data_IF_767676423933
#
_entry.id   IF_767676423933
#
_cell.length_a   1.000
_cell.length_b   1.000
_cell.length_c   1.000
_cell.angle_alpha   90.00
_cell.angle_beta   90.00
_cell.angle_gamma   90.00
#
_symmetry.space_group_name_H-M   'P 1'
#
loop_
_entity.id
_entity.type
_entity.pdbx_description
1 polymer ?
#
# COMPACT_ATOMS: atom_id res chain seq x y z
N UNK A 1 -6.06 9.74 -7.06
CA UNK A 1 -5.23 9.91 -5.99
C UNK A 1 -4.58 8.51 -6.30
N UNK A 2 -3.26 8.42 -5.32
CA UNK A 2 -2.66 7.58 -5.41
C UNK A 2 -2.52 6.66 -4.34
N UNK A 3 -2.42 5.27 -3.97
CA UNK A 3 -2.38 4.85 -2.63
C UNK A 3 -0.79 4.70 -2.41
N UNK A 4 -0.14 4.93 -2.09
CA UNK A 4 1.34 4.46 -1.58
C UNK A 4 1.60 3.53 -0.18
N UNK A 5 2.15 2.30 -0.26
CA UNK A 5 2.44 1.41 0.25
C UNK A 5 3.91 1.30 0.82
N UNK A 6 4.49 1.89 2.08
CA UNK A 6 5.88 1.47 2.58
C UNK A 6 6.30 0.42 2.97
N UNK A 7 6.39 -1.33 2.78
CA UNK A 7 6.12 -1.83 3.92
C UNK A 7 7.89 -2.32 4.48
N UNK A 8 8.19 -1.69 5.96
CA UNK A 8 9.60 -2.23 6.62
C UNK A 8 9.09 -3.27 8.02
N UNK A 9 10.11 -3.48 7.57
CA UNK A 9 10.49 -4.59 8.76
C UNK A 9 9.38 -4.71 9.84
N UNK A 10 9.04 -3.39 10.54
CA UNK A 10 7.98 -3.32 11.58
C UNK A 10 7.00 -3.05 11.36
N UNK A 11 7.02 -1.90 10.42
CA UNK A 11 5.84 -1.10 10.14
C UNK A 11 5.55 -1.20 8.68
N UNK A 12 3.95 -1.04 8.36
CA UNK A 12 3.59 -0.59 6.82
C UNK A 12 2.84 0.99 7.51
N UNK A 13 3.61 1.72 6.28
CA UNK A 13 3.06 2.93 6.22
C UNK A 13 1.68 3.11 4.96
N UNK A 14 0.97 3.80 5.44
CA UNK A 14 0.34 4.21 3.96
C UNK A 14 0.11 5.38 4.00
N UNK A 15 -0.15 5.71 2.97
CA UNK A 15 -0.28 7.45 2.42
C UNK A 15 -1.01 7.17 1.24
N UNK A 16 -2.10 8.29 0.73
CA UNK A 16 -3.04 8.54 0.15
C UNK A 16 -2.19 9.87 -0.73
N UNK A 17 -2.07 9.86 -1.90
CA UNK A 17 -1.62 11.21 -2.37
C UNK A 17 -2.36 11.72 -3.39
N UNK A 18 -2.59 12.80 -3.43
CA UNK A 18 -3.27 13.90 -4.60
C UNK A 18 -2.10 14.71 -5.43
N UNK A 19 -2.27 14.00 -6.39
CA UNK A 19 -0.53 14.93 -7.10
C UNK A 19 0.42 14.70 -6.42
N UNK A 20 0.82 15.71 -5.78
CA UNK A 20 2.33 15.54 -4.70
C UNK A 20 2.01 15.66 -3.71
N UNK A 21 1.12 15.96 -3.15
CA UNK A 21 0.28 16.28 -1.40
C UNK A 21 -0.27 14.94 -1.06
N UNK A 22 0.34 15.11 0.23
CA UNK A 22 0.18 13.56 1.08
C UNK A 22 -1.16 13.98 1.59
N UNK A 23 -2.52 13.55 1.79
CA UNK A 23 -3.39 13.87 2.05
C UNK A 23 -4.04 13.63 2.70
N UNK A 24 -3.65 11.75 3.83
CA UNK A 24 -3.97 11.51 4.52
C UNK A 24 -2.75 9.73 4.77
N UNK A 25 -2.38 9.53 6.02
CA UNK A 25 -1.87 8.72 6.13
C UNK A 25 -2.15 8.06 7.49
N UNK A 26 -1.73 6.55 7.47
CA UNK A 26 -1.07 5.48 8.78
C UNK A 26 -0.25 5.10 8.88
N UNK A 27 -0.16 4.18 10.29
CA UNK A 27 0.94 3.35 10.33
C UNK A 27 0.17 2.15 10.95
N UNK A 28 0.58 0.81 10.57
CA UNK A 28 0.05 -0.43 11.10
C UNK A 28 1.31 -1.52 11.28
N UNK A 29 1.49 -2.36 12.18
CA UNK A 29 2.60 -3.32 12.11
C UNK A 29 2.50 -4.15 10.75
N UNK A 30 3.47 -4.21 10.72
CA UNK A 30 4.08 -5.26 9.68
C UNK A 30 4.19 -7.02 10.15
N UNK A 31 3.25 -7.73 9.95
CA UNK A 31 2.38 -8.61 10.55
C UNK A 31 2.04 -9.68 9.56
N UNK A 32 3.37 -11.05 9.46
CA UNK A 32 3.21 -12.10 8.46
C UNK A 32 2.31 -12.81 9.12
N UNK A 33 1.46 -12.74 9.79
CA UNK A 33 0.46 -13.66 10.20
C UNK A 33 -0.94 -13.30 9.73
N UNK A 34 -1.17 -12.48 9.35
CA UNK A 34 -2.44 -11.94 8.84
C UNK A 34 -2.38 -11.96 7.29
N UNK A 35 -3.51 -12.79 6.69
CA UNK A 35 -3.81 -13.15 5.77
C UNK A 35 -4.22 -11.09 4.77
N UNK A 36 -4.14 -11.45 3.01
CA UNK A 36 -4.29 -10.39 2.44
C UNK A 36 -5.80 -10.00 2.43
N UNK A 37 -6.14 -10.48 2.85
CA UNK A 37 -7.87 -10.61 3.30
C UNK A 37 -8.09 -8.90 4.20
N UNK A 38 -7.23 -10.06 5.27
CA UNK A 38 -7.36 -8.91 7.03
C UNK A 38 -6.32 -7.51 6.44
N UNK A 39 -5.26 -7.41 5.67
CA UNK A 39 -5.04 -6.22 5.04
C UNK A 39 -5.50 -5.29 4.58
N UNK A 40 -6.43 -5.99 3.41
CA UNK A 40 -7.49 -5.61 2.75
C UNK A 40 -8.40 -4.59 3.64
N UNK A 41 -8.67 -5.38 4.52
CA UNK A 41 -9.69 -4.55 5.29
C UNK A 41 -9.37 -3.48 6.44
N UNK A 42 -8.27 -3.71 6.79
CA UNK A 42 -7.15 -2.65 7.11
C UNK A 42 -7.29 -1.21 6.35
N UNK A 43 -6.73 -1.70 4.82
CA UNK A 43 -7.11 -0.36 4.37
C UNK A 43 -8.33 0.51 4.01
N UNK A 44 -9.08 -0.84 3.81
CA UNK A 44 -10.62 0.07 3.42
C UNK A 44 -11.35 0.35 4.39
N UNK A 45 -10.69 0.53 6.06
CA UNK A 45 -11.30 1.07 7.14
C UNK A 45 -10.45 2.33 6.93
N UNK A 46 -9.54 2.59 6.68
CA UNK A 46 -8.53 3.67 6.51
C UNK A 46 -9.23 4.49 5.56
N UNK A 47 -9.27 4.02 4.51
CA UNK A 47 -10.29 5.02 3.19
C UNK A 47 -11.05 5.35 3.77
N UNK A 48 -12.20 4.32 4.12
CA UNK A 48 -13.58 4.90 4.50
C UNK A 48 -13.97 6.35 6.00
N UNK A 49 -12.73 6.26 6.36
CA UNK A 49 -12.28 6.67 8.03
C UNK A 49 -11.96 8.61 7.38
N UNK A 50 -11.36 8.60 6.01
CA UNK A 50 -11.21 9.60 5.95
C UNK A 50 -12.05 10.11 4.60
N UNK A 51 -13.24 9.06 4.03
CA UNK A 51 -14.43 9.80 3.59
C UNK A 51 -13.66 9.53 2.11
N UNK A 52 -12.44 8.61 1.63
CA UNK A 52 -12.22 8.67 0.63
C UNK A 52 -12.84 7.48 -0.45
N UNK A 53 -13.40 7.74 -1.83
CA UNK A 53 -14.02 6.64 -2.20
C UNK A 53 -12.83 5.94 -3.11
N UNK A 54 -13.01 5.03 -3.53
CA UNK A 54 -11.87 3.76 -4.64
C UNK A 54 -12.07 3.96 -5.76
N UNK A 55 -12.93 5.07 -6.11
CA UNK A 55 -12.95 5.20 -7.46
C UNK A 55 -12.03 6.33 -7.93
N UNK A 56 -11.55 7.01 -6.53
CA UNK A 56 -11.10 8.26 -6.90
C UNK A 56 -8.87 8.12 -7.20
N UNK A 57 -9.09 6.45 -6.93
CA UNK A 57 -7.46 6.27 -6.83
C UNK A 57 -7.42 5.78 -8.33
N UNK A 58 -6.26 6.08 -9.30
CA UNK A 58 -5.93 5.33 -9.80
C UNK A 58 -4.71 4.00 -9.81
N UNK A 59 -4.85 3.91 -8.84
CA UNK A 59 -3.71 2.78 -8.50
C UNK A 59 -2.82 3.27 -7.14
N UNK A 60 -1.78 1.89 -7.30
CA UNK A 60 -1.29 1.73 -5.84
C UNK A 60 0.31 1.54 -6.03
N UNK A 61 1.07 2.15 -5.56
CA UNK A 61 2.73 1.28 -4.84
C UNK A 61 3.24 0.98 -3.97
N UNK A 62 3.80 -0.07 -3.89
CA UNK A 62 4.12 -1.28 -2.79
C UNK A 62 5.35 -0.78 -2.79
N UNK A 63 6.34 -0.41 -2.01
CA UNK A 63 8.05 -0.19 -1.65
C UNK A 63 8.02 -1.44 -0.60
N UNK A 64 8.73 -2.71 -0.47
CA UNK A 64 8.86 -3.50 0.53
C UNK A 64 10.04 -4.22 0.30
N UNK A 65 10.34 -4.37 2.23
CA UNK A 65 11.72 -4.59 2.01
C UNK A 65 11.20 -6.07 2.88
N UNK A 66 10.18 -6.90 2.30
CA UNK A 66 9.68 -7.88 3.43
C UNK A 66 9.52 -8.48 2.63
N UNK A 67 10.43 -9.87 2.14
CA UNK A 67 9.42 -10.63 0.66
C UNK A 67 8.22 -11.63 0.72
N UNK A 68 8.24 -11.98 2.15
CA UNK A 68 7.18 -12.87 2.49
C UNK A 68 5.75 -11.88 2.73
N UNK A 69 5.63 -10.89 2.40
CA UNK A 69 4.88 -10.03 2.69
C UNK A 69 4.41 -9.69 1.75
N UNK A 70 5.23 -9.36 0.76
CA UNK A 70 5.07 -8.13 -0.88
C UNK A 70 3.59 -8.72 -1.09
N UNK A 71 3.50 -10.18 -1.88
CA UNK A 71 2.09 -10.07 -2.44
C UNK A 71 0.97 -10.40 -1.17
N UNK A 72 1.14 -10.71 -0.10
CA UNK A 72 -0.15 -10.27 0.53
C UNK A 72 -0.70 -9.43 0.47
N UNK A 73 0.12 -7.71 0.46
CA UNK A 73 0.02 -6.65 0.54
C UNK A 73 -0.53 -6.06 -0.81
N UNK A 74 0.18 -6.45 -1.44
CA UNK A 74 0.41 -6.03 -2.85
C UNK A 74 -1.37 -6.72 -3.25
N UNK A 75 -1.88 -7.93 -2.72
CA UNK A 75 -3.20 -8.49 -3.34
C UNK A 75 -4.02 -7.82 -2.75
N UNK A 76 -3.72 -7.29 -1.26
CA UNK A 76 -4.98 -6.71 -0.67
C UNK A 76 -5.08 -5.52 -1.12
N UNK A 77 -4.18 -4.66 -1.69
CA UNK A 77 -4.36 -3.52 -2.23
C UNK A 77 -5.28 -3.04 -3.91
N UNK A 78 -4.85 -4.11 -4.34
CA UNK A 78 -5.21 -4.43 -6.03
C UNK A 78 -6.80 -4.97 -5.62
N UNK A 79 -6.86 -5.75 -5.12
CA UNK A 79 -8.33 -6.03 -4.59
C UNK A 79 -9.68 -5.01 -4.23
N UNK A 80 -9.13 -3.89 -3.47
CA UNK A 80 -9.23 -3.15 -2.97
C UNK A 80 -10.07 -2.09 -3.75
N UNK A 81 -8.68 -1.94 -4.48
CA UNK A 81 -8.99 -0.64 -5.60
C UNK A 81 -9.64 -1.28 -6.82
N UNK A 82 -9.04 -2.36 -7.03
CA UNK A 82 -9.58 -2.96 -8.11
C UNK A 82 -9.06 -2.51 -9.43
N UNK A 83 -7.68 -2.08 -9.23
CA UNK A 83 -6.65 -1.35 -9.71
C UNK A 83 -5.18 -2.07 -9.64
N UNK A 84 -4.77 -1.93 -10.47
CA UNK A 84 -2.77 -2.65 -10.45
C UNK A 84 -2.06 -2.11 -9.32
N UNK A 85 -1.64 -2.67 -8.61
CA UNK A 85 -0.48 -2.19 -7.21
C UNK A 85 0.71 -2.77 -8.00
N UNK A 86 1.37 -1.72 -8.29
CA UNK A 86 2.58 -1.71 -8.49
C UNK A 86 4.06 -1.91 -7.91
N UNK A 87 4.61 -3.03 -7.76
CA UNK A 87 5.82 -3.47 -6.55
C UNK A 87 7.25 -2.94 -6.99
N UNK A 88 7.43 -1.87 -6.24
CA UNK A 88 9.14 -1.82 -6.12
C UNK A 88 10.28 -2.73 -5.64
N UNK A 89 10.93 -3.51 -6.21
CA UNK A 89 11.28 -4.38 -5.62
C UNK A 89 12.51 -4.06 -5.51
N UNK A 90 13.75 -4.99 -4.82
CA UNK A 90 15.07 -5.01 -4.45
C UNK A 90 15.43 -4.59 -5.84
N UNK A 91 15.30 -5.24 -7.34
CA UNK A 91 16.03 -4.79 -8.43
C UNK A 91 15.85 -3.35 -9.00
N UNK A 92 14.64 -2.90 -8.36
CA UNK A 92 14.23 -1.52 -9.09
C UNK A 92 15.42 -0.43 -8.01
N UNK A 93 15.84 -1.19 -6.70
CA UNK A 93 16.52 -0.20 -5.75
C UNK A 93 17.82 0.50 -7.00
N UNK A 94 18.23 -0.48 -7.94
CA UNK A 94 19.48 -0.39 -8.39
C UNK A 94 19.16 0.61 -9.15
N UNK A 95 17.65 0.88 -9.89
CA UNK A 95 18.07 1.24 -11.34
C UNK A 95 17.35 2.77 -11.06
N UNK A 96 17.05 2.48 -9.58
CA UNK A 96 16.31 3.70 -9.24
C UNK A 96 16.84 4.97 -8.48
N UNK A 97 17.85 4.42 -8.21
CA UNK A 97 18.67 4.99 -7.58
C UNK A 97 19.04 5.86 -8.15
N UNK A 98 18.28 6.09 -8.82
CA UNK A 98 18.35 7.33 -9.74
C UNK A 98 18.17 8.30 -9.36
#
# INVERSE_FOLDING_TARGET
MLLLLDLGNTNLFVGVYRKRSLVCSFRTYSDKTKSSFEYQEILSQFLKNNNLDLDQFEGAILSSVIPSLTRKVALAASSLLNKECKVLGNQLKCGLSI
#
